data_IF_049806328716
#
_entry.id   IF_049806328716
#
_cell.length_a   1.000
_cell.length_b   1.000
_cell.length_c   1.000
_cell.angle_alpha   90.00
_cell.angle_beta   90.00
_cell.angle_gamma   90.00
#
_symmetry.space_group_name_H-M   'P 1'
#
loop_
_entity.id
_entity.type
_entity.pdbx_description
1 polymer ?
#
# COMPACT_ATOMS: atom_id res chain seq x y z
N UNK A 1 -4.64 26.33 52.38
CA UNK A 1 -4.62 25.74 51.19
C UNK A 1 -4.16 24.62 50.16
N UNK A 2 -4.01 23.58 50.66
CA UNK A 2 -2.74 22.94 49.59
C UNK A 2 -3.06 22.20 48.29
N UNK A 3 -2.79 22.21 47.52
CA UNK A 3 -2.95 22.38 46.32
C UNK A 3 -2.09 21.03 46.03
N UNK A 4 -3.27 19.91 46.19
CA UNK A 4 -2.81 18.14 45.37
C UNK A 4 -2.41 18.56 44.21
N UNK A 5 -1.08 17.99 43.77
CA UNK A 5 -0.43 17.46 42.55
C UNK A 5 -0.60 16.30 42.33
N UNK A 6 -1.75 16.31 41.12
CA UNK A 6 -2.14 14.75 40.82
C UNK A 6 -0.76 14.43 40.07
N UNK A 7 -0.33 13.69 40.37
CA UNK A 7 0.89 12.68 39.71
C UNK A 7 0.13 11.51 39.10
N UNK A 8 0.24 12.11 37.27
CA UNK A 8 -0.10 11.09 36.26
C UNK A 8 1.04 9.94 35.42
N UNK A 9 0.68 9.03 36.43
CA UNK A 9 1.51 7.74 36.19
C UNK A 9 0.93 6.34 36.30
N UNK A 10 -0.35 6.80 34.96
CA UNK A 10 -0.87 5.52 34.35
C UNK A 10 0.14 4.94 33.05
N UNK A 11 0.62 3.92 33.43
CA UNK A 11 1.16 3.39 31.94
C UNK A 11 0.06 3.31 30.63
N UNK A 12 0.09 4.18 29.46
CA UNK A 12 -1.10 3.83 28.42
C UNK A 12 -1.62 2.64 27.94
N UNK A 13 -0.75 1.20 27.83
CA UNK A 13 -1.13 -0.29 27.74
C UNK A 13 -0.62 -0.86 28.87
N UNK A 14 -1.29 -1.85 29.13
CA UNK A 14 -1.09 -2.98 30.38
C UNK A 14 0.09 -3.36 29.80
N UNK A 15 0.91 -3.67 30.67
CA UNK A 15 2.66 -4.78 30.58
C UNK A 15 2.13 -5.92 29.74
N UNK A 16 0.49 -7.09 29.97
CA UNK A 16 0.38 -7.55 29.27
C UNK A 16 -0.02 -7.06 27.91
N UNK A 17 -0.36 -6.21 27.48
CA UNK A 17 -0.70 -6.10 26.11
C UNK A 17 0.75 -5.34 25.57
N UNK A 18 1.18 -4.92 26.01
CA UNK A 18 2.65 -3.93 25.45
C UNK A 18 3.83 -5.18 25.54
N UNK A 19 3.64 -6.46 26.12
CA UNK A 19 4.26 -7.95 25.74
C UNK A 19 3.77 -8.25 24.82
N UNK A 20 2.47 -8.80 24.55
CA UNK A 20 1.83 -9.17 23.13
C UNK A 20 2.06 -8.56 22.66
N UNK A 21 1.85 -7.69 22.04
CA UNK A 21 1.92 -6.38 20.42
C UNK A 21 3.66 -6.36 20.17
N UNK A 22 4.84 -6.56 21.22
CA UNK A 22 6.11 -6.96 20.76
C UNK A 22 6.36 -8.35 20.35
N UNK A 23 6.15 -9.19 21.37
CA UNK A 23 5.62 -11.07 20.29
C UNK A 23 5.18 -11.03 18.87
N UNK A 24 4.10 -10.27 19.03
CA UNK A 24 3.09 -10.22 17.43
C UNK A 24 4.30 -9.29 16.46
N UNK A 25 4.38 -8.65 16.67
CA UNK A 25 5.91 -7.72 15.77
C UNK A 25 7.23 -8.52 15.57
N UNK A 26 7.58 -9.34 16.59
CA UNK A 26 9.21 -10.15 16.42
C UNK A 26 8.51 -11.37 15.65
N UNK A 27 7.55 -12.04 15.48
CA UNK A 27 7.09 -12.58 14.61
C UNK A 27 6.66 -12.73 13.55
N UNK A 28 6.12 -11.33 13.17
CA UNK A 28 6.21 -10.76 11.94
C UNK A 28 6.80 -10.55 11.25
N UNK A 29 8.12 -9.38 11.72
CA UNK A 29 9.29 -9.40 11.50
C UNK A 29 10.30 -10.58 10.85
N UNK A 30 10.07 -12.11 11.90
CA UNK A 30 10.70 -12.83 11.74
C UNK A 30 10.02 -13.58 10.61
N UNK A 31 8.62 -13.67 10.22
CA UNK A 31 8.01 -14.35 9.54
C UNK A 31 8.24 -13.83 7.83
N UNK A 32 9.07 -12.42 7.61
CA UNK A 32 9.27 -11.63 6.25
C UNK A 32 10.95 -12.32 6.13
N UNK A 33 11.08 -12.51 7.44
CA UNK A 33 12.73 -12.22 7.10
C UNK A 33 13.17 -14.03 6.21
N UNK A 34 12.26 -15.12 7.35
CA UNK A 34 12.28 -16.51 7.10
C UNK A 34 11.56 -16.31 5.53
N UNK A 35 10.62 -16.06 4.69
CA UNK A 35 9.92 -15.90 3.70
C UNK A 35 10.80 -15.41 2.80
N UNK A 36 11.56 -14.37 2.97
CA UNK A 36 12.60 -13.73 1.88
C UNK A 36 14.08 -14.73 1.88
N UNK A 37 14.32 -15.86 3.27
CA UNK A 37 15.30 -16.33 3.31
C UNK A 37 15.19 -17.91 2.33
N UNK A 38 14.01 -18.61 2.28
CA UNK A 38 13.83 -19.64 2.72
C UNK A 38 12.75 -19.78 1.48
N UNK A 39 11.76 -18.95 0.87
CA UNK A 39 10.59 -18.77 0.21
C UNK A 39 9.65 -19.67 0.31
N UNK A 40 8.10 -19.23 0.58
CA UNK A 40 6.66 -19.89 1.01
C UNK A 40 7.16 -21.22 1.04
N UNK A 41 7.18 -22.09 0.29
CA UNK A 41 7.39 -23.31 0.63
C UNK A 41 7.88 -23.77 1.61
N UNK A 42 9.37 -23.47 2.07
CA UNK A 42 10.23 -23.61 2.99
C UNK A 42 10.13 -23.03 4.34
N UNK A 43 9.06 -22.28 4.75
CA UNK A 43 8.95 -21.45 5.64
C UNK A 43 8.05 -22.51 6.27
N UNK A 44 8.15 -22.66 7.81
CA UNK A 44 7.41 -23.40 8.48
C UNK A 44 7.23 -22.47 9.63
N UNK A 45 6.05 -22.85 10.72
CA UNK A 45 6.15 -22.10 12.06
C UNK A 45 6.84 -22.35 13.14
N UNK A 46 7.67 -23.21 13.08
CA UNK A 46 8.74 -23.79 14.00
C UNK A 46 10.12 -22.75 13.11
N UNK A 47 10.40 -22.83 12.60
CA UNK A 47 11.46 -21.64 11.68
C UNK A 47 10.97 -20.15 12.14
N UNK A 48 10.55 -19.86 11.83
CA UNK A 48 9.35 -18.28 12.19
C UNK A 48 9.32 -18.32 13.65
N UNK A 49 9.45 -19.42 14.73
CA UNK A 49 9.32 -18.87 16.21
C UNK A 49 10.55 -18.74 16.68
N UNK A 50 11.71 -19.91 15.92
CA UNK A 50 13.17 -19.79 16.31
C UNK A 50 13.59 -18.55 15.78
N UNK A 51 13.08 -17.71 14.62
CA UNK A 51 13.94 -16.56 14.06
C UNK A 51 13.45 -15.53 14.95
N UNK A 52 12.31 -15.82 15.97
CA UNK A 52 11.40 -14.71 16.18
C UNK A 52 12.08 -14.72 18.18
N UNK A 53 12.52 -15.78 18.19
CA UNK A 53 13.08 -15.83 19.67
C UNK A 53 12.14 -16.41 20.67
N UNK A 54 10.56 -16.90 20.16
CA UNK A 54 9.51 -17.62 20.60
C UNK A 54 9.50 -18.82 21.06
N UNK A 55 8.82 -19.66 21.83
CA UNK A 55 8.14 -21.17 21.75
C UNK A 55 7.47 -21.37 20.62
N UNK A 56 7.34 -22.42 20.30
CA UNK A 56 6.14 -22.66 19.43
C UNK A 56 4.97 -22.45 19.54
N UNK A 57 4.62 -22.88 21.44
CA UNK A 57 3.48 -22.65 21.36
C UNK A 57 2.76 -21.40 21.96
N UNK A 58 3.89 -20.57 21.86
CA UNK A 58 3.67 -18.90 21.83
C UNK A 58 3.24 -18.41 20.65
N UNK A 59 3.96 -18.73 19.54
CA UNK A 59 3.08 -18.05 18.15
C UNK A 59 2.22 -19.19 17.40
N UNK A 60 1.88 -20.49 18.40
CA UNK A 60 0.52 -20.42 17.88
C UNK A 60 -0.65 -20.22 18.71
N UNK A 61 -0.31 -19.26 19.61
CA UNK A 61 -1.24 -18.55 20.65
C UNK A 61 -1.93 -17.37 20.00
N UNK A 62 -1.15 -16.74 18.91
CA UNK A 62 -1.17 -15.70 17.95
C UNK A 62 -1.66 -16.52 16.77
N UNK A 63 -1.22 -16.97 16.19
CA UNK A 63 -1.19 -17.79 14.73
C UNK A 63 -1.49 -19.36 14.65
N UNK A 64 -2.64 -19.72 14.25
CA UNK A 64 -2.92 -21.03 13.92
C UNK A 64 -1.84 -22.12 13.47
N UNK A 65 -1.49 -21.26 12.33
CA UNK A 65 -0.89 -22.14 11.48
C UNK A 65 -0.09 -21.23 10.47
N UNK A 66 0.40 -21.76 9.90
CA UNK A 66 1.81 -21.23 8.29
C UNK A 66 0.40 -19.91 8.02
N UNK A 67 -0.77 -20.37 7.08
CA UNK A 67 -1.43 -19.32 6.55
C UNK A 67 -1.73 -18.03 7.02
N UNK A 68 -2.30 -18.27 8.69
CA UNK A 68 -2.86 -17.25 9.02
C UNK A 68 -1.49 -16.16 9.32
N UNK A 69 -0.51 -16.59 9.63
CA UNK A 69 1.04 -15.79 9.98
C UNK A 69 1.28 -15.30 8.43
N UNK A 70 1.19 -15.99 7.13
CA UNK A 70 1.56 -15.41 6.15
C UNK A 70 1.01 -14.21 5.51
N UNK A 71 -0.58 -14.52 5.85
CA UNK A 71 -2.01 -13.44 6.11
C UNK A 71 -1.62 -12.03 6.69
N UNK A 72 -1.00 -12.59 7.96
CA UNK A 72 -1.18 -11.24 8.40
C UNK A 72 0.12 -10.54 8.28
N UNK A 73 1.57 -11.05 8.34
CA UNK A 73 2.88 -10.61 7.67
C UNK A 73 2.24 -9.57 6.59
N UNK A 74 1.42 -10.43 5.45
CA UNK A 74 0.79 -9.53 4.00
C UNK A 74 -0.13 -8.33 4.50
N UNK A 75 -1.51 -7.90 5.35
CA UNK A 75 -1.52 -7.18 6.26
C UNK A 75 -0.89 -6.22 6.39
N UNK A 76 -0.01 -6.58 7.50
CA UNK A 76 1.03 -5.61 7.97
C UNK A 76 1.53 -4.62 6.91
N UNK A 77 2.26 -5.50 5.66
CA UNK A 77 2.96 -4.64 4.67
C UNK A 77 1.58 -3.59 3.74
N UNK A 78 0.76 -4.36 3.29
CA UNK A 78 -0.65 -3.68 2.65
C UNK A 78 -0.47 -2.22 3.60
N UNK A 79 -1.06 -2.52 5.03
CA UNK A 79 -1.46 -1.27 6.04
C UNK A 79 -0.07 -0.10 5.42
N UNK A 80 1.07 -0.83 5.44
CA UNK A 80 1.92 0.14 5.46
C UNK A 80 2.18 1.33 4.18
N UNK A 81 1.50 0.57 2.83
CA UNK A 81 1.18 1.42 1.72
C UNK A 81 0.05 2.35 2.04
N UNK A 82 -0.83 1.40 2.38
CA UNK A 82 -2.30 2.30 2.81
C UNK A 82 -1.78 3.25 3.52
N UNK A 83 -1.10 3.43 4.23
CA UNK A 83 -0.93 4.65 5.23
C UNK A 83 0.05 5.45 4.38
N UNK A 84 0.97 5.49 3.51
CA UNK A 84 1.81 6.48 2.62
C UNK A 84 1.03 6.87 1.76
N UNK A 85 0.26 6.16 0.80
CA UNK A 85 -0.57 6.90 0.10
C UNK A 85 -1.84 7.79 0.81
N UNK A 86 -2.34 7.28 2.08
CA UNK A 86 -2.92 8.20 2.65
C UNK A 86 -2.44 9.36 2.88
N UNK A 87 -0.82 9.23 3.35
CA UNK A 87 -0.26 10.88 3.62
C UNK A 87 -0.04 11.72 2.20
N UNK A 88 0.34 11.07 1.57
CA UNK A 88 0.47 11.77 0.13
C UNK A 88 -1.07 12.19 -0.30
N UNK A 89 -2.50 11.85 0.06
CA UNK A 89 -4.01 12.16 -0.47
C UNK A 89 -3.49 13.38 0.58
N UNK A 90 -3.50 13.34 1.60
CA UNK A 90 -3.41 14.44 2.93
C UNK A 90 -2.53 15.68 2.19
N UNK A 91 -1.26 15.60 1.74
CA UNK A 91 -0.61 16.84 1.84
C UNK A 91 -1.17 17.24 0.24
N UNK A 92 -1.86 16.59 -0.79
CA UNK A 92 -1.78 17.12 -1.90
C UNK A 92 -3.79 17.81 -1.99
N UNK A 93 -3.96 17.59 -1.16
CA UNK A 93 -5.48 18.23 -1.26
C UNK A 93 -5.24 19.56 -1.58
N UNK A 94 -6.56 19.95 -2.73
CA UNK A 94 -6.38 21.32 -2.97
C UNK A 94 -5.37 21.98 -4.18
N UNK A 95 -4.15 20.98 -4.49
CA UNK A 95 -3.25 21.18 -5.38
C UNK A 95 -3.74 21.01 -6.59
N UNK A 96 -2.89 20.94 -7.92
CA UNK A 96 -3.06 20.87 -9.31
C UNK A 96 -3.83 19.42 -9.64
N UNK A 97 -4.31 19.05 -10.42
CA UNK A 97 -4.55 17.66 -10.63
C UNK A 97 -3.66 16.66 -11.41
N UNK A 98 -2.80 17.55 -11.91
CA UNK A 98 -1.80 16.84 -12.40
C UNK A 98 -0.25 16.44 -11.46
N UNK A 99 -0.19 18.07 -10.39
CA UNK A 99 0.16 17.18 -9.32
C UNK A 99 -0.19 16.33 -8.38
N UNK A 100 -1.37 15.98 -7.86
CA UNK A 100 -1.82 14.96 -6.98
C UNK A 100 -1.51 14.10 -7.99
N UNK A 101 -1.75 13.44 -9.23
CA UNK A 101 -1.33 12.63 -9.82
C UNK A 101 0.27 12.01 -10.14
N UNK A 102 1.06 12.34 -10.07
CA UNK A 102 2.50 12.78 -9.79
C UNK A 102 3.01 12.35 -8.39
N UNK A 103 2.52 13.19 -7.94
CA UNK A 103 2.60 12.53 -6.14
C UNK A 103 2.01 11.03 -5.84
N UNK A 104 1.38 10.77 -6.13
CA UNK A 104 0.52 9.64 -6.02
C UNK A 104 1.68 8.31 -7.03
N UNK A 105 1.68 8.35 -8.19
CA UNK A 105 2.72 7.52 -9.30
C UNK A 105 4.04 7.25 -7.99
N UNK A 106 4.63 8.85 -7.78
CA UNK A 106 5.84 8.55 -7.03
C UNK A 106 5.74 8.20 -5.86
N UNK A 107 4.69 8.29 -5.33
CA UNK A 107 4.53 7.40 -3.67
C UNK A 107 4.56 6.09 -4.19
N UNK A 108 3.52 5.37 -4.42
CA UNK A 108 3.46 4.25 -4.90
C UNK A 108 4.29 3.56 -5.09
N UNK A 109 5.63 3.65 -5.84
CA UNK A 109 6.24 2.91 -6.33
C UNK A 109 7.63 3.31 -5.57
N UNK A 110 7.58 4.23 -4.96
CA UNK A 110 8.99 4.52 -3.90
C UNK A 110 8.53 3.66 -2.78
N UNK A 111 7.13 3.36 -2.26
CA UNK A 111 7.07 2.24 -0.75
C UNK A 111 7.28 0.87 -1.21
N UNK A 112 7.07 0.74 -2.74
CA UNK A 112 7.47 -0.65 -3.28
C UNK A 112 8.62 -1.36 -3.57
N UNK A 113 9.39 0.01 -3.90
CA UNK A 113 11.06 -0.05 -4.17
C UNK A 113 11.95 0.56 -3.00
N UNK A 114 11.46 0.11 -2.08
CA UNK A 114 12.03 0.36 -0.52
C UNK A 114 12.88 -0.73 -0.06
N UNK A 115 12.05 -2.17 -0.73
CA UNK A 115 12.66 -3.46 -0.30
C UNK A 115 12.00 -4.37 -1.65
N UNK A 116 12.32 -4.47 -2.71
CA UNK A 116 11.41 -4.84 -3.74
C UNK A 116 11.90 -6.31 -3.48
N UNK A 117 12.38 -7.02 -2.44
CA UNK A 117 12.28 -8.42 -2.23
C UNK A 117 11.25 -8.43 -1.47
N UNK A 118 11.55 -7.90 -0.86
CA UNK A 118 9.70 -7.86 0.42
C UNK A 118 8.73 -7.45 -0.54
N UNK A 119 8.62 -6.76 -1.08
CA UNK A 119 7.08 -6.42 -2.10
C UNK A 119 6.85 -7.67 -2.67
N UNK A 120 7.90 -8.09 -3.66
CA UNK A 120 7.33 -9.38 -4.82
C UNK A 120 7.23 -10.72 -3.63
N UNK A 121 8.07 -11.29 -2.51
CA UNK A 121 7.81 -12.37 -1.80
C UNK A 121 6.43 -12.51 -1.12
N UNK A 122 5.80 -10.82 -0.92
CA UNK A 122 4.54 -11.09 -0.14
C UNK A 122 3.46 -10.96 -1.25
N UNK A 123 3.77 -10.33 -2.14
CA UNK A 123 2.58 -10.29 -3.42
C UNK A 123 2.67 -11.85 -4.11
N UNK A 124 3.69 -12.96 -3.72
CA UNK A 124 3.41 -14.18 -4.25
C UNK A 124 2.58 -15.21 -3.05
N UNK A 125 2.41 -14.40 -2.06
CA UNK A 125 1.19 -14.52 -0.84
C UNK A 125 -0.12 -14.44 -1.44
N UNK A 126 -0.37 -13.30 -1.89
CA UNK A 126 -1.86 -12.75 -2.51
C UNK A 126 -2.00 -13.86 -3.17
N UNK A 127 -1.87 -15.00 -3.68
CA UNK A 127 -2.09 -15.66 -4.98
C UNK A 127 -3.15 -16.96 -4.28
N UNK A 128 -3.51 -16.47 -3.42
CA UNK A 128 -4.70 -17.80 -2.77
C UNK A 128 -5.51 -16.88 -2.72
N UNK A 129 -6.68 -17.55 -2.29
CA UNK A 129 -8.32 -16.98 -2.06
C UNK A 129 -8.36 -15.28 -1.14
N UNK A 130 -7.55 -15.81 0.25
CA UNK A 130 -7.69 -14.97 0.87
C UNK A 130 -6.83 -14.07 1.07
N UNK A 131 -5.65 -14.14 0.34
CA UNK A 131 -4.60 -12.90 -0.12
C UNK A 131 -5.33 -12.33 -1.14
N UNK A 132 -6.00 -12.81 -2.18
CA UNK A 132 -6.75 -12.37 -3.01
C UNK A 132 -7.39 -11.06 -2.43
N UNK A 133 -8.56 -11.28 -1.17
CA UNK A 133 -9.58 -10.39 -0.53
C UNK A 133 -9.03 -9.69 0.43
N UNK A 134 -7.65 -9.53 1.01
CA UNK A 134 -6.58 -8.44 1.40
C UNK A 134 -6.39 -7.71 0.64
N UNK A 135 -5.66 -7.76 -0.48
CA UNK A 135 -5.46 -7.38 -2.04
C UNK A 135 -6.20 -6.19 -2.80
N UNK A 136 -7.87 -6.70 -2.74
CA UNK A 136 -9.10 -6.36 -2.98
C UNK A 136 -9.50 -5.22 -2.37
N UNK A 137 -9.48 -5.34 -0.82
CA UNK A 137 -9.69 -4.93 0.41
C UNK A 137 -8.78 -3.52 0.36
N UNK A 138 -7.75 -3.72 0.04
CA UNK A 138 -6.64 -2.61 0.09
C UNK A 138 -7.08 -1.76 -1.00
N UNK A 139 -7.06 -2.06 -2.11
CA UNK A 139 -7.32 -1.28 -3.75
C UNK A 139 -8.48 -0.28 -3.09
N UNK A 140 -9.80 -0.97 -2.50
CA UNK A 140 -10.96 -0.57 -2.63
C UNK A 140 -10.53 0.79 -1.78
N UNK A 141 -9.91 0.56 -0.40
CA UNK A 141 -9.58 1.73 0.38
C UNK A 141 -8.62 2.63 -0.50
N UNK A 142 -7.60 2.38 -0.97
CA UNK A 142 -6.88 3.26 -2.19
C UNK A 142 -7.55 3.85 -2.93
N UNK A 143 -8.44 3.48 -3.81
CA UNK A 143 -9.51 4.05 -4.63
C UNK A 143 -10.18 5.61 -3.84
N UNK A 144 -10.67 4.97 -2.48
CA UNK A 144 -11.28 5.73 -2.31
C UNK A 144 -10.74 7.03 -1.87
N UNK A 145 -9.44 6.77 -1.16
CA UNK A 145 -8.50 8.01 -0.95
C UNK A 145 -8.11 9.25 -1.96
N UNK A 146 -7.93 8.07 -3.44
CA UNK A 146 -7.66 8.76 -4.73
C UNK A 146 -8.88 9.75 -4.68
N UNK A 147 -10.57 9.14 -4.74
CA UNK A 147 -11.81 10.06 -5.17
C UNK A 147 -11.37 11.04 -4.46
N UNK A 148 -11.53 11.17 -2.55
CA UNK A 148 -11.51 12.41 -1.82
C UNK A 148 -10.36 12.91 -1.96
N UNK A 149 -9.27 12.85 -2.63
CA UNK A 149 -8.43 13.36 -3.68
C UNK A 149 -8.62 14.28 -4.56
N UNK A 150 -9.13 13.56 -5.48
CA UNK A 150 -9.55 14.26 -6.83
C UNK A 150 -10.99 15.41 -6.95
N UNK A 151 -11.41 15.29 -5.70
CA UNK A 151 -12.92 16.07 -5.33
C UNK A 151 -11.96 17.30 -4.98
N UNK A 152 -11.68 17.38 -4.67
CA UNK A 152 -9.96 18.40 -3.77
C UNK A 152 -9.73 19.28 -4.93
N UNK A 153 -9.44 18.54 -6.08
CA UNK A 153 -8.80 19.76 -7.54
C UNK A 153 -9.47 20.78 -7.59
N UNK A 154 -8.35 21.59 -7.40
CA UNK A 154 -9.51 23.41 -7.93
C UNK A 154 -9.89 23.10 -9.68
N UNK A 155 -9.26 22.22 -10.76
CA UNK A 155 -9.94 22.60 -11.49
C UNK A 155 -11.21 21.54 -12.03
N UNK A 156 -11.90 22.15 -12.92
CA UNK A 156 -13.41 21.22 -13.19
C UNK A 156 -12.73 20.00 -13.97
N UNK A 157 -13.39 18.62 -12.81
CA UNK A 157 -13.01 17.46 -13.90
C UNK A 157 -14.18 16.93 -14.24
N UNK A 158 -14.21 16.65 -15.81
CA UNK A 158 -15.27 16.25 -16.49
C UNK A 158 -15.56 14.88 -16.68
N UNK A 159 -14.84 13.76 -16.41
CA UNK A 159 -14.47 12.98 -15.87
C UNK A 159 -15.10 12.12 -14.35
N UNK A 160 -16.41 11.02 -14.27
CA UNK A 160 -16.23 10.37 -13.20
C UNK A 160 -15.26 10.13 -12.36
N UNK A 161 -15.26 10.79 -11.19
CA UNK A 161 -13.86 10.74 -10.36
C UNK A 161 -13.83 9.11 -9.70
N UNK A 162 -14.51 8.36 -9.90
CA UNK A 162 -14.67 6.98 -9.53
C UNK A 162 -13.50 5.92 -10.25
N UNK A 163 -14.23 6.65 -12.00
CA UNK A 163 -13.76 5.91 -13.06
C UNK A 163 -12.24 6.57 -13.22
N UNK A 164 -11.98 8.09 -12.59
CA UNK A 164 -10.90 8.17 -12.79
C UNK A 164 -9.86 7.57 -11.70
N UNK A 165 -9.93 7.85 -10.71
CA UNK A 165 -9.33 6.86 -9.60
C UNK A 165 -9.16 5.59 -10.25
N UNK A 166 -10.21 4.96 -10.40
CA UNK A 166 -10.14 3.14 -10.99
C UNK A 166 -8.82 3.05 -12.01
N UNK A 167 -9.10 3.83 -12.94
CA UNK A 167 -7.99 4.26 -13.99
C UNK A 167 -6.34 4.91 -13.56
N UNK A 168 -6.45 5.62 -12.37
CA UNK A 168 -4.61 6.07 -11.90
C UNK A 168 -4.39 4.26 -11.44
N UNK A 169 -5.13 4.44 -10.46
CA UNK A 169 -4.50 3.39 -9.35
C UNK A 169 -4.50 1.84 -10.23
N UNK A 170 -5.39 1.46 -11.36
CA UNK A 170 -4.89 0.45 -12.20
C UNK A 170 -3.79 0.42 -12.52
N UNK A 171 -3.22 1.61 -13.66
CA UNK A 171 -2.12 2.12 -14.44
C UNK A 171 -1.11 1.76 -13.18
N UNK A 172 -0.81 2.48 -12.31
CA UNK A 172 0.24 2.35 -11.32
C UNK A 172 0.41 0.74 -11.01
N UNK A 173 -0.39 0.45 -10.91
CA UNK A 173 -0.65 -1.40 -10.03
C UNK A 173 -0.07 -1.99 -11.20
N UNK A 174 -0.36 -1.80 -12.41
CA UNK A 174 0.53 -2.54 -13.43
C UNK A 174 1.59 -2.64 -13.87
N UNK A 175 2.02 -0.91 -13.68
CA UNK A 175 3.68 -0.85 -13.99
C UNK A 175 4.46 -1.57 -12.66
N UNK A 176 4.12 -1.10 -11.51
CA UNK A 176 4.25 -2.19 -10.17
C UNK A 176 4.31 -3.46 -10.71
N UNK A 177 3.50 -4.06 -10.55
CA UNK A 177 3.52 -4.99 -10.87
C UNK A 177 4.41 -5.86 -12.19
N UNK A 178 4.47 -5.42 -13.21
CA UNK A 178 5.39 -5.91 -13.91
C UNK A 178 6.74 -5.09 -13.45
N UNK A 179 7.16 -4.80 -12.70
CA UNK A 179 8.73 -4.18 -12.16
C UNK A 179 9.01 -5.05 -11.19
N UNK A 180 8.28 -5.76 -10.23
CA UNK A 180 8.11 -7.10 -9.36
C UNK A 180 8.10 -8.51 -10.06
N UNK A 181 7.86 -8.37 -11.01
CA UNK A 181 7.82 -10.08 -12.09
C UNK A 181 8.63 -9.91 -13.02
N UNK A 182 9.41 -8.57 -13.79
CA UNK A 182 10.59 -8.84 -13.91
C UNK A 182 11.79 -8.67 -13.93
N UNK A 183 13.06 -9.40 -13.96
CA UNK A 183 14.33 -9.15 -13.51
C UNK A 183 14.93 -8.03 -14.00
N UNK A 184 14.15 -6.36 -14.35
CA UNK A 184 14.72 -5.29 -14.66
C UNK A 184 15.79 -4.71 -13.95
N UNK A 185 17.07 -4.40 -14.51
CA UNK A 185 18.13 -3.63 -13.89
C UNK A 185 17.26 -2.54 -13.49
N UNK A 186 18.10 -2.06 -12.45
CA UNK A 186 17.14 -0.38 -11.84
C UNK A 186 17.97 0.75 -12.22
N UNK A 187 18.28 0.96 -13.50
CA UNK A 187 18.19 1.92 -14.32
C UNK A 187 17.33 2.02 -15.15
N UNK A 188 16.70 0.60 -15.19
CA UNK A 188 15.13 0.95 -16.39
C UNK A 188 13.95 0.98 -15.31
N UNK A 189 13.96 1.09 -13.88
CA UNK A 189 13.52 1.50 -12.53
C UNK A 189 12.96 3.08 -13.22
N UNK A 190 13.96 3.69 -13.03
CA UNK A 190 13.34 5.32 -13.16
C UNK A 190 13.04 5.57 -14.43
N UNK A 191 13.36 5.10 -15.29
CA UNK A 191 12.98 5.22 -16.98
C UNK A 191 11.25 4.85 -16.68
N UNK A 192 10.88 3.97 -16.14
CA UNK A 192 9.78 3.62 -16.11
C UNK A 192 8.76 4.11 -15.08
N UNK A 193 9.37 4.85 -14.28
CA UNK A 193 8.51 5.80 -13.16
C UNK A 193 8.70 7.29 -13.80
N UNK A 194 9.54 7.63 -14.41
CA UNK A 194 9.45 8.73 -15.14
C UNK A 194 8.27 8.71 -16.29
N UNK A 195 8.50 7.29 -17.04
CA UNK A 195 7.45 7.35 -18.23
C UNK A 195 5.83 7.31 -17.99
N UNK A 196 5.88 6.88 -16.84
CA UNK A 196 4.18 6.43 -15.38
C UNK A 196 3.76 7.71 -15.23
N UNK A 197 4.68 8.98 -14.84
CA UNK A 197 4.42 10.32 -14.42
C UNK A 197 3.88 10.92 -15.67
N UNK A 198 4.33 10.80 -16.96
CA UNK A 198 3.68 11.38 -18.21
C UNK A 198 2.58 10.42 -18.33
N UNK A 199 2.40 9.58 -18.04
CA UNK A 199 1.14 8.68 -18.66
C UNK A 199 -0.22 9.47 -17.62
N UNK A 200 0.28 9.08 -16.29
CA UNK A 200 -0.84 9.81 -15.38
C UNK A 200 -0.71 11.42 -15.37
N UNK A 201 -0.31 12.18 -15.82
CA UNK A 201 -0.27 13.35 -16.02
C UNK A 201 -1.47 14.17 -16.72
N UNK A 202 -0.98 13.14 -18.52
CA UNK A 202 -1.36 13.51 -19.67
C UNK A 202 -3.16 13.05 -19.63
N UNK A 203 -3.20 11.99 -18.92
CA UNK A 203 -4.61 11.19 -18.65
C UNK A 203 -5.22 12.08 -17.74
N UNK A 204 -5.21 12.63 -16.97
CA UNK A 204 -5.74 14.07 -15.42
C UNK A 204 -6.05 15.08 -16.47
N UNK A 205 -4.93 15.80 -16.87
CA UNK A 205 -4.83 16.57 -17.91
C UNK A 205 -5.90 16.54 -18.68
N UNK A 206 -5.98 15.21 -19.65
CA UNK A 206 -6.81 15.24 -20.58
C UNK A 206 -8.72 14.87 -19.96
N UNK A 207 -8.94 14.70 -18.71
CA UNK A 207 -10.25 14.96 -17.70
C UNK A 207 -10.50 16.43 -17.71
N UNK A 208 -9.39 17.80 -17.69
CA UNK A 208 -9.62 19.04 -17.01
C UNK A 208 -11.01 19.64 -18.27
N UNK A 209 -12.19 20.52 -17.52
CA UNK A 209 -12.54 20.71 -18.37
C UNK A 209 -12.20 21.96 -19.36
N UNK A 210 -12.13 21.97 -20.48
CA UNK A 210 -11.99 23.33 -21.41
C UNK A 210 -10.68 23.39 -22.03
N UNK A 211 -9.86 21.95 -22.32
CA UNK A 211 -8.51 21.79 -23.21
C UNK A 211 -8.68 20.99 -23.74
N UNK A 212 -9.11 20.15 -23.40
CA UNK A 212 -9.08 18.59 -24.21
C UNK A 212 -10.21 17.55 -25.32
N UNK A 213 -11.33 18.50 -24.72
CA UNK A 213 -12.78 17.73 -25.99
C UNK A 213 -12.48 18.23 -26.82
N UNK A 214 -11.83 18.89 -27.48
CA UNK A 214 -11.94 19.75 -29.09
C UNK A 214 -10.92 18.87 -29.69
N UNK A 215 -9.24 18.55 -29.16
CA UNK A 215 -8.46 17.53 -29.85
C UNK A 215 -8.26 16.41 -29.80
N UNK A 216 -9.64 15.54 -29.45
CA UNK A 216 -9.58 13.77 -28.94
C UNK A 216 -10.50 13.39 -30.07
N UNK A 217 -11.84 14.41 -30.65
CA UNK A 217 -12.60 14.17 -31.30
C UNK A 217 -13.65 13.23 -31.04
N UNK A 218 -13.36 12.76 -29.72
CA UNK A 218 -14.46 11.80 -28.97
C UNK A 218 -15.86 12.58 -28.53
N UNK A 219 -16.62 12.91 -29.83
CA UNK A 219 -17.76 13.44 -29.24
C UNK A 219 -18.82 12.14 -28.64
N UNK A 220 -18.69 12.15 -27.38
CA UNK A 220 -19.83 11.05 -26.55
C UNK A 220 -20.81 11.76 -26.64
N UNK A 221 -21.65 11.36 -27.60
CA UNK A 221 -23.13 11.24 -27.92
C UNK A 221 -23.63 10.91 -27.25
N UNK A 222 -24.46 11.45 -26.23
CA UNK A 222 -25.15 11.28 -25.08
C UNK A 222 -26.82 11.07 -25.58
N UNK A 223 -27.19 9.45 -25.68
CA UNK A 223 -28.47 9.58 -25.97
C UNK A 223 -28.86 8.71 -24.47
#
# INVERSE_FOLDING_TARGET
MAQQTVSRSEPRKSPVQARSTASVDAILKATVQVLLRLGKEKLTTTRVAARAGVSVGTLYQYFPNKSALLRAAMRLHTEEIIAEVDKVCVAQRGHPVEQMAEALAVAFLAVKMRDPKKSRALYAVSSDVEGAKIAAAAMTRVNHAIVALLQSAPEVLTTDLQLMATLLQSTIAGVKRQLLESDMPEAQFEVMQRELVVVVRSYVRACVGGAAAHELGLGVNMM
#
